data_IF_760396909685
#
_entry.id   IF_760396909685
#
_cell.length_a   1.000
_cell.length_b   1.000
_cell.length_c   1.000
_cell.angle_alpha   90.00
_cell.angle_beta   90.00
_cell.angle_gamma   90.00
#
_symmetry.space_group_name_H-M   'P 1'
#
loop_
_entity.id
_entity.type
_entity.pdbx_description
1 polymer ?
#
# COMPACT_ATOMS: atom_id res chain seq x y z
N UNK A 1 37.89 14.77 -11.91
CA UNK A 1 37.31 13.82 -11.28
C UNK A 1 35.88 14.79 -10.42
N UNK A 2 34.92 14.80 -10.77
CA UNK A 2 33.63 15.22 -10.13
C UNK A 2 32.91 14.39 -9.18
N UNK A 3 33.36 14.57 -7.69
CA UNK A 3 32.93 13.99 -6.66
C UNK A 3 31.57 14.29 -6.58
N UNK A 4 30.67 13.17 -6.85
CA UNK A 4 29.29 12.89 -6.70
C UNK A 4 29.13 13.42 -5.25
N UNK A 5 28.35 14.51 -4.98
CA UNK A 5 27.35 14.65 -3.68
C UNK A 5 26.66 13.38 -2.91
N UNK A 6 27.35 13.23 -1.96
CA UNK A 6 26.29 12.23 -1.33
C UNK A 6 24.61 12.29 -1.35
N UNK A 7 24.04 10.86 -1.89
CA UNK A 7 22.95 11.04 -1.81
C UNK A 7 22.28 10.98 -0.88
N UNK A 8 21.79 12.21 0.28
CA UNK A 8 21.37 11.93 1.32
C UNK A 8 20.20 11.27 1.74
N UNK A 9 19.78 10.03 2.17
CA UNK A 9 18.70 8.90 2.36
C UNK A 9 17.60 9.65 2.65
N UNK A 10 16.81 10.00 1.65
CA UNK A 10 15.40 10.26 2.75
C UNK A 10 14.91 10.11 3.78
N UNK A 11 15.04 11.35 4.33
CA UNK A 11 14.72 11.32 6.00
C UNK A 11 13.62 9.55 6.56
N UNK A 12 14.06 9.14 7.67
CA UNK A 12 13.05 8.30 8.13
C UNK A 12 11.74 9.39 8.46
N UNK A 13 10.55 8.70 8.53
CA UNK A 13 9.62 9.62 9.16
C UNK A 13 9.42 9.43 10.51
N UNK A 14 9.08 10.28 10.74
CA UNK A 14 8.73 10.61 12.24
C UNK A 14 8.24 9.60 13.22
N UNK A 15 8.90 9.35 14.41
CA UNK A 15 7.89 7.94 14.46
C UNK A 15 6.05 8.18 14.89
N UNK A 16 6.09 9.87 14.77
CA UNK A 16 4.75 10.48 14.67
C UNK A 16 3.78 9.92 13.63
N UNK A 17 4.61 9.80 12.80
CA UNK A 17 4.21 9.99 11.45
C UNK A 17 3.73 7.99 10.83
N UNK A 18 4.12 7.41 11.46
CA UNK A 18 4.40 5.84 11.45
C UNK A 18 3.25 5.86 12.42
N UNK A 19 3.07 6.50 13.34
CA UNK A 19 2.17 5.87 14.75
C UNK A 19 0.55 6.83 13.67
N UNK A 20 0.54 7.29 13.15
CA UNK A 20 -0.85 8.31 12.83
C UNK A 20 -1.13 7.89 11.53
N UNK A 21 -0.28 7.32 10.57
CA UNK A 21 -0.58 6.44 9.13
C UNK A 21 -1.40 4.57 10.13
N UNK A 22 -0.57 4.35 10.96
CA UNK A 22 -0.84 2.89 11.22
C UNK A 22 -2.35 2.74 11.66
N UNK A 23 -2.37 4.21 12.80
CA UNK A 23 -3.95 4.11 13.36
C UNK A 23 -5.10 4.54 12.78
N UNK A 24 -4.70 4.98 11.20
CA UNK A 24 -5.81 5.90 10.63
C UNK A 24 -6.18 4.70 9.45
N UNK A 25 -5.46 3.95 8.56
CA UNK A 25 -4.80 3.27 7.44
C UNK A 25 -5.15 1.47 7.87
N UNK A 26 -4.63 1.15 9.44
CA UNK A 26 -4.39 -0.24 9.07
C UNK A 26 -5.75 -0.33 10.64
N UNK A 27 -7.02 0.47 10.64
CA UNK A 27 -7.95 0.32 11.28
C UNK A 27 -8.69 0.87 10.99
N UNK A 28 -9.22 0.14 9.42
CA UNK A 28 -10.41 1.22 9.07
C UNK A 28 -11.85 0.72 9.74
N UNK A 29 -13.15 1.32 9.85
CA UNK A 29 -14.25 0.87 9.74
C UNK A 29 -14.85 -0.85 9.48
N UNK A 30 -15.62 -1.07 10.26
CA UNK A 30 -16.04 -2.46 9.40
C UNK A 30 -16.36 -2.32 8.13
N UNK A 31 -16.16 -3.18 6.82
CA UNK A 31 -16.30 -3.36 5.04
C UNK A 31 -15.97 -2.15 4.66
N UNK A 32 -14.92 -1.22 5.12
CA UNK A 32 -14.08 0.14 4.66
C UNK A 32 -12.93 -0.92 4.18
N UNK A 33 -12.57 0.01 2.82
CA UNK A 33 -11.77 -0.38 2.34
C UNK A 33 -10.37 0.66 2.52
N UNK A 34 -9.22 1.17 3.40
CA UNK A 34 -8.26 1.58 3.56
C UNK A 34 -7.60 1.95 2.73
N UNK A 35 -6.88 3.02 2.23
CA UNK A 35 -5.53 3.40 1.47
C UNK A 35 -4.45 4.09 1.62
N UNK A 36 -3.15 3.81 1.01
CA UNK A 36 -1.93 4.62 0.40
C UNK A 36 -1.70 4.97 -0.19
N UNK A 37 -1.72 6.32 -0.88
CA UNK A 37 -1.92 6.34 -1.98
C UNK A 37 -0.64 7.90 -2.87
N UNK A 38 -0.02 8.14 -3.83
CA UNK A 38 0.89 8.56 -4.02
C UNK A 38 2.13 8.41 -3.97
N UNK A 39 3.42 9.24 -4.21
CA UNK A 39 4.56 8.94 -4.46
C UNK A 39 4.84 8.92 -2.43
N UNK A 40 5.75 7.53 -2.32
CA UNK A 40 5.96 7.31 -1.53
C UNK A 40 5.01 6.69 -0.51
N UNK A 41 3.54 6.42 -1.08
CA UNK A 41 2.71 5.68 -0.33
C UNK A 41 3.53 3.62 0.11
N UNK A 42 4.17 3.26 -1.05
CA UNK A 42 4.33 2.04 -0.37
C UNK A 42 5.36 2.06 0.26
N UNK A 43 6.50 3.15 0.31
CA UNK A 43 6.95 3.24 1.60
C UNK A 43 6.54 3.27 2.91
N UNK A 44 5.37 4.38 3.03
CA UNK A 44 4.72 4.64 4.31
C UNK A 44 4.04 3.51 4.61
N UNK A 45 3.35 2.97 3.57
CA UNK A 45 1.95 1.55 3.86
C UNK A 45 3.30 0.51 5.15
N UNK A 46 4.40 0.15 4.28
CA UNK A 46 5.40 -0.58 4.83
C UNK A 46 5.55 -0.37 6.24
N UNK A 47 6.04 1.03 6.06
CA UNK A 47 6.71 1.42 7.58
C UNK A 47 5.90 1.37 8.68
N UNK A 48 4.05 1.64 8.36
CA UNK A 48 3.07 1.40 9.07
C UNK A 48 2.59 0.30 9.96
N UNK A 49 3.19 -0.92 8.95
CA UNK A 49 3.00 -2.52 9.36
C UNK A 49 4.06 -2.36 10.71
N UNK A 50 4.70 -2.04 11.25
CA UNK A 50 5.49 -2.11 12.20
C UNK A 50 4.73 -1.67 13.78
N UNK A 51 4.06 -1.15 13.84
CA UNK A 51 3.15 -1.23 14.73
C UNK A 51 2.38 -2.41 15.00
N UNK A 52 1.37 -2.73 14.41
CA UNK A 52 0.65 -3.93 14.30
C UNK A 52 1.25 -5.02 14.67
N UNK A 53 2.95 -5.07 13.68
CA UNK A 53 3.83 -6.30 14.13
C UNK A 53 4.39 -6.51 15.01
N UNK A 54 4.62 -5.06 16.03
CA UNK A 54 4.97 -5.36 17.12
C UNK A 54 4.13 -5.08 18.64
N UNK A 55 3.27 -5.35 17.57
CA UNK A 55 1.96 -5.88 18.62
C UNK A 55 1.69 -7.50 18.58
N UNK A 56 2.17 -8.38 17.81
CA UNK A 56 2.06 -9.39 17.77
C UNK A 56 0.99 -10.03 16.30
N UNK A 57 0.43 -8.83 16.03
CA UNK A 57 -1.03 -9.27 14.36
C UNK A 57 -0.33 -9.44 13.57
N UNK A 58 -0.35 -10.23 12.95
CA UNK A 58 -0.36 -10.89 12.10
C UNK A 58 -0.67 -10.47 10.46
N UNK A 59 -0.05 -10.11 9.73
CA UNK A 59 -0.36 -9.69 8.57
C UNK A 59 0.19 -10.41 6.62
N UNK A 60 -1.39 -10.55 6.38
CA UNK A 60 -1.20 -11.03 4.89
C UNK A 60 -0.87 -9.38 3.57
N UNK A 61 0.21 -9.79 3.03
CA UNK A 61 0.36 -8.75 1.51
C UNK A 61 0.87 -9.35 -0.08
N UNK A 62 -0.49 -8.85 -0.50
CA UNK A 62 -0.14 -9.18 -2.09
C UNK A 62 0.31 -7.94 -2.39
N UNK A 63 1.42 -8.40 -3.19
CA UNK A 63 2.44 -7.50 -4.24
C UNK A 63 1.70 -7.79 -5.62
N UNK A 64 1.60 -6.89 -6.31
CA UNK A 64 1.34 -6.49 -7.87
C UNK A 64 2.45 -5.38 -8.19
N UNK A 65 3.27 -4.80 -7.38
CA UNK A 65 4.14 -3.71 -7.99
C UNK A 65 5.32 -4.37 -8.15
N UNK A 66 5.59 -5.51 -7.62
CA UNK A 66 6.90 -5.38 -6.93
C UNK A 66 7.59 -4.61 -5.89
N UNK A 67 7.21 -4.19 -5.09
CA UNK A 67 7.23 -3.01 -4.01
C UNK A 67 7.13 -3.68 -2.49
N UNK A 68 7.16 -4.63 -2.30
CA UNK A 68 7.74 -4.92 -0.78
C UNK A 68 8.84 -5.30 -0.40
N UNK A 69 9.47 -4.54 0.42
CA UNK A 69 10.48 -4.67 0.82
C UNK A 69 10.68 -4.44 2.85
N UNK A 70 11.04 -5.83 3.26
CA UNK A 70 10.88 -6.05 4.69
C UNK A 70 11.79 -5.09 5.26
N UNK A 71 12.77 -4.77 4.70
CA UNK A 71 14.05 -3.71 5.18
C UNK A 71 13.42 -2.22 5.68
N UNK A 72 12.48 -1.65 5.06
CA UNK A 72 11.24 -0.65 5.23
C UNK A 72 10.96 -0.88 6.83
N UNK A 73 10.12 -2.28 6.89
CA UNK A 73 9.26 -2.91 8.16
C UNK A 73 10.58 -2.89 8.92
N UNK A 74 11.82 -3.38 8.92
CA UNK A 74 12.74 -3.14 10.39
C UNK A 74 12.82 -2.30 10.80
N UNK A 75 13.60 -1.23 9.83
CA UNK A 75 13.69 0.10 10.06
C UNK A 75 12.85 0.56 10.79
N UNK A 76 11.82 0.86 10.29
CA UNK A 76 10.45 1.32 11.05
C UNK A 76 10.08 0.85 12.72
N UNK A 77 10.42 -0.67 12.77
CA UNK A 77 10.53 -1.52 14.09
C UNK A 77 11.33 -1.12 14.83
N UNK A 78 12.59 -0.55 14.56
CA UNK A 78 13.84 -0.14 15.36
C UNK A 78 12.98 1.05 15.68
N UNK A 79 13.32 1.67 14.81
CA UNK A 79 12.44 3.55 15.78
C UNK A 79 11.79 3.48 16.16
N UNK A 80 10.91 2.29 16.58
CA UNK A 80 9.69 2.22 17.44
C UNK A 80 10.60 1.51 18.61
N UNK A 81 11.63 1.36 18.94
CA UNK A 81 12.22 0.37 19.99
C UNK A 81 12.29 -0.87 19.63
N UNK A 82 11.94 -1.79 18.90
CA UNK A 82 12.19 -3.22 18.39
C UNK A 82 13.80 -3.94 18.30
N UNK A 83 13.48 -5.12 17.96
CA UNK A 83 15.22 -5.93 18.07
C UNK A 83 14.83 -6.24 16.33
N UNK A 84 14.21 -6.44 15.47
CA UNK A 84 14.36 -6.26 14.04
C UNK A 84 14.43 -7.34 13.44
N UNK A 85 14.10 -8.54 14.01
CA UNK A 85 14.02 -9.65 13.24
C UNK A 85 12.88 -10.48 13.59
N UNK A 86 11.70 -10.13 14.98
CA UNK A 86 10.72 -10.98 14.88
C UNK A 86 9.61 -10.93 14.18
N UNK A 87 9.34 -9.48 14.08
CA UNK A 87 8.15 -9.20 13.07
C UNK A 87 7.95 -9.43 11.95
N UNK A 88 9.57 -9.98 11.21
CA UNK A 88 9.25 -10.54 9.73
C UNK A 88 8.72 -11.66 9.48
N UNK A 89 8.69 -12.41 10.67
CA UNK A 89 8.20 -14.07 10.35
C UNK A 89 6.58 -14.24 10.72
N UNK A 90 5.77 -13.37 11.35
CA UNK A 90 4.23 -12.25 11.52
C UNK A 90 3.71 -12.01 9.27
N UNK A 91 4.66 -12.24 8.55
CA UNK A 91 4.17 -11.53 7.15
C UNK A 91 3.90 -12.83 6.30
N UNK A 92 3.03 -12.93 5.45
CA UNK A 92 3.08 -13.98 4.27
C UNK A 92 2.50 -13.04 3.38
N UNK A 93 3.76 -12.91 2.50
CA UNK A 93 3.81 -12.55 1.32
C UNK A 93 3.44 -13.72 0.07
N UNK A 94 2.72 -12.82 -0.88
CA UNK A 94 2.35 -13.41 -2.41
C UNK A 94 3.17 -12.48 -3.69
N UNK A 95 3.08 -12.76 -4.61
CA UNK A 95 3.65 -11.94 -5.63
C UNK A 95 2.33 -12.33 -6.61
N UNK A 96 1.80 -11.75 -7.66
CA UNK A 96 1.42 -11.23 -8.63
C UNK A 96 2.14 -10.71 -9.89
N UNK A 97 2.13 -10.64 -11.04
CA UNK A 97 3.01 -10.32 -12.02
C UNK A 97 1.93 -9.86 -13.43
N UNK A 98 0.59 -10.44 -13.15
CA UNK A 98 -0.57 -10.11 -14.03
C UNK A 98 -1.83 -10.36 -13.47
N UNK A 99 -2.56 -9.26 -13.85
CA UNK A 99 -3.94 -9.29 -13.67
C UNK A 99 -5.26 -10.79 -13.21
N UNK A 100 -4.35 -11.59 -13.90
CA UNK A 100 -5.05 -13.46 -13.65
C UNK A 100 -4.71 -13.72 -12.30
N UNK A 101 -3.02 -13.41 -12.24
CA UNK A 101 -2.63 -14.00 -10.74
C UNK A 101 -2.90 -13.29 -9.57
N UNK A 102 -3.14 -11.79 -9.96
CA UNK A 102 -3.58 -10.97 -9.15
C UNK A 102 -4.89 -11.63 -8.51
N UNK A 103 -5.95 -11.97 -9.98
CA UNK A 103 -7.99 -12.00 -9.65
C UNK A 103 -7.25 -13.68 -8.71
N UNK A 104 -6.62 -14.84 -8.88
CA UNK A 104 -6.54 -15.99 -8.23
C UNK A 104 -5.75 -15.68 -6.88
N UNK A 105 -5.06 -14.94 -6.86
CA UNK A 105 -5.07 -14.54 -5.42
C UNK A 105 -5.73 -14.13 -4.30
N UNK A 106 -6.43 -12.83 -5.20
CA UNK A 106 -7.62 -11.87 -4.12
C UNK A 106 -8.67 -12.22 -3.97
N UNK A 107 -8.89 -13.80 -4.98
CA UNK A 107 -10.75 -14.11 -5.10
C UNK A 107 -10.14 -15.34 -4.11
N UNK A 108 -8.75 -15.93 -4.60
CA UNK A 108 -8.82 -17.46 -3.75
C UNK A 108 -7.87 -17.90 -2.91
N UNK A 109 -7.33 -17.07 -2.81
CA UNK A 109 -5.67 -17.82 -1.80
C UNK A 109 -5.58 -16.64 -0.57
N UNK A 110 -6.00 -15.41 -0.99
CA UNK A 110 -5.88 -14.11 0.53
C UNK A 110 -6.78 -14.64 1.65
N UNK A 111 -8.44 -15.16 1.74
CA UNK A 111 -9.06 -15.27 2.40
C UNK A 111 -8.87 -16.63 3.33
N UNK A 112 -8.30 -17.81 2.75
CA UNK A 112 -7.25 -18.83 3.31
C UNK A 112 -5.97 -19.04 3.85
N UNK A 113 -5.52 -17.83 3.51
CA UNK A 113 -3.86 -17.50 4.25
C UNK A 113 -4.25 -16.40 5.57
N UNK A 114 -5.16 -15.80 5.32
CA UNK A 114 -6.02 -15.21 6.54
C UNK A 114 -6.47 -16.24 7.97
N UNK A 115 -6.64 -17.02 6.92
CA UNK A 115 -7.93 -17.93 7.96
C UNK A 115 -6.20 -18.56 8.91
N UNK A 116 -5.69 -18.91 8.05
CA UNK A 116 -4.33 -20.03 8.28
C UNK A 116 -3.36 -19.16 9.48
N UNK A 117 -3.32 -18.16 9.05
CA UNK A 117 -1.86 -17.20 9.77
C UNK A 117 -2.92 -16.30 10.97
N UNK A 118 -4.17 -16.56 11.06
CA UNK A 118 -4.92 -15.73 12.25
C UNK A 118 -4.47 -13.93 12.04
N UNK A 119 -4.20 -14.17 10.71
CA UNK A 119 -4.08 -12.32 10.37
C UNK A 119 -5.71 -11.62 10.21
N UNK A 120 -5.93 -10.38 10.62
CA UNK A 120 -6.54 -9.69 10.30
C UNK A 120 -6.54 -8.76 9.59
N UNK A 121 -5.17 -8.00 8.93
CA UNK A 121 -4.96 -7.32 8.00
C UNK A 121 -4.31 -7.89 6.55
N UNK A 122 -5.08 -7.64 5.75
CA UNK A 122 -4.67 -7.56 4.12
C UNK A 122 -4.13 -6.76 3.37
N UNK A 123 -2.80 -6.36 3.06
CA UNK A 123 -2.45 -5.33 2.43
C UNK A 123 -2.22 -5.25 0.79
N UNK A 124 -2.23 -5.18 -0.03
CA UNK A 124 -2.79 -4.84 -1.48
C UNK A 124 -1.91 -4.07 -2.03
N UNK A 125 -0.56 -4.39 -2.35
CA UNK A 125 0.52 -3.20 -3.30
C UNK A 125 -0.04 -3.08 -4.85
N UNK A 126 0.31 -2.41 -5.45
CA UNK A 126 0.29 -2.27 -6.71
C UNK A 126 -0.70 -3.03 -7.45
N UNK A 127 -2.61 -3.07 -7.32
CA UNK A 127 -3.12 -3.74 -7.75
C UNK A 127 -2.87 -3.14 -9.25
N UNK A 128 -3.27 -2.18 -9.65
CA UNK A 128 -3.40 -1.75 -11.26
C UNK A 128 -2.59 -2.35 -11.71
N UNK A 129 -0.66 -2.18 -11.25
CA UNK A 129 0.41 -2.11 -11.93
C UNK A 129 0.14 -3.95 -12.15
N UNK A 130 -0.73 -4.80 -11.91
CA UNK A 130 -1.16 -5.58 -12.49
C UNK A 130 -1.64 -6.01 -13.86
N UNK A 131 -2.45 -5.08 -14.36
CA UNK A 131 -2.75 -4.43 -15.44
C UNK A 131 -2.16 -4.22 -16.85
N UNK A 132 -0.95 -3.83 -16.60
CA UNK A 132 -0.02 -3.27 -17.65
C UNK A 132 0.09 -4.33 -19.14
N UNK A 133 -0.20 -5.63 -19.09
CA UNK A 133 -0.64 -6.55 -20.16
C UNK A 133 -1.76 -5.74 -21.26
N UNK A 134 -1.31 -5.47 -22.65
CA UNK A 134 -2.19 -5.21 -23.59
C UNK A 134 -2.71 -5.71 -24.31
N UNK A 135 -2.38 -7.18 -24.45
CA UNK A 135 -3.02 -8.24 -24.94
C UNK A 135 -4.01 -8.75 -24.07
N UNK A 136 -4.52 -8.29 -23.22
CA UNK A 136 -5.83 -8.56 -22.63
C UNK A 136 -6.95 -7.86 -22.78
N UNK A 137 -8.26 -8.32 -23.31
CA UNK A 137 -9.02 -7.30 -23.86
C UNK A 137 -9.61 -6.44 -22.96
N UNK A 138 -9.52 -4.87 -23.05
CA UNK A 138 -10.16 -4.08 -21.80
C UNK A 138 -11.54 -4.51 -21.58
N UNK A 139 -12.51 -5.71 -21.77
CA UNK A 139 -13.62 -5.81 -21.32
C UNK A 139 -13.12 -7.04 -20.53
N UNK A 140 -12.27 -7.43 -20.40
CA UNK A 140 -11.85 -8.88 -19.85
C UNK A 140 -11.13 -8.01 -18.32
N UNK A 141 -9.76 -6.90 -18.47
CA UNK A 141 -9.74 -5.90 -17.66
C UNK A 141 -10.52 -5.72 -16.74
N UNK A 142 -11.32 -4.85 -17.21
CA UNK A 142 -13.02 -4.24 -16.03
C UNK A 142 -13.45 -5.73 -15.45
N UNK A 143 -13.57 -6.89 -15.87
CA UNK A 143 -14.29 -8.17 -15.48
C UNK A 143 -13.35 -8.46 -14.16
N UNK A 144 -12.25 -8.71 -14.29
CA UNK A 144 -10.66 -8.96 -13.46
C UNK A 144 -10.67 -8.14 -12.18
N UNK A 145 -10.99 -6.72 -12.87
CA UNK A 145 -10.65 -5.62 -11.99
C UNK A 145 -12.03 -5.59 -10.89
N UNK A 146 -12.97 -5.82 -11.38
CA UNK A 146 -14.13 -5.38 -10.61
C UNK A 146 -14.46 -7.22 -9.74
N UNK A 147 -13.94 -8.48 -10.48
CA UNK A 147 -13.78 -9.35 -9.34
C UNK A 147 -12.99 -9.45 -7.80
N UNK A 148 -11.66 -9.07 -8.37
CA UNK A 148 -10.48 -8.33 -7.22
C UNK A 148 -11.51 -7.21 -5.93
N UNK A 149 -11.74 -6.35 -6.73
CA UNK A 149 -12.88 -5.49 -5.56
C UNK A 149 -13.96 -6.26 -4.97
N UNK A 150 -14.56 -7.23 -5.88
CA UNK A 150 -15.52 -8.30 -4.98
C UNK A 150 -14.85 -8.62 -3.70
N UNK A 151 -13.82 -9.21 -4.42
CA UNK A 151 -13.36 -10.35 -3.15
C UNK A 151 -12.61 -9.49 -1.80
N UNK A 152 -12.32 -8.57 -2.23
CA UNK A 152 -11.62 -7.54 -0.90
C UNK A 152 -12.95 -7.23 -0.39
N UNK A 153 -14.05 -6.53 -0.84
CA UNK A 153 -15.21 -5.73 -0.50
C UNK A 153 -15.83 -7.22 0.81
N UNK A 154 -15.88 -8.43 0.52
CA UNK A 154 -16.26 -9.62 0.94
C UNK A 154 -15.53 -9.47 2.23
N UNK A 155 -14.19 -9.62 2.22
CA UNK A 155 -13.24 -9.55 3.40
C UNK A 155 -13.54 -8.87 4.16
N UNK A 156 -13.56 -7.42 3.45
CA UNK A 156 -13.64 -6.47 4.80
C UNK A 156 -15.18 -6.24 5.09
N UNK A 157 -16.01 -7.00 4.67
CA UNK A 157 -17.39 -7.39 5.35
C UNK A 157 -17.42 -8.45 6.71
N UNK A 158 -16.47 -9.21 6.24
CA UNK A 158 -16.23 -10.23 6.92
C UNK A 158 -14.81 -9.73 8.26
N UNK A 159 -14.93 -9.10 8.53
CA UNK A 159 -14.27 -7.93 9.46
C UNK A 159 -12.79 -7.99 9.36
N UNK A 160 -12.26 -8.31 7.80
CA UNK A 160 -10.56 -8.64 7.58
C UNK A 160 -10.10 -6.93 6.99
N UNK A 161 -9.00 -6.28 8.10
CA UNK A 161 -8.90 -4.52 7.92
C UNK A 161 -8.21 -4.87 6.22
N UNK A 162 -8.85 -4.75 4.71
CA UNK A 162 -8.34 -4.04 4.17
C UNK A 162 -7.48 -3.26 3.45
N UNK A 163 -6.76 -3.06 2.98
CA UNK A 163 -5.55 -1.97 3.25
C UNK A 163 -5.01 -2.00 1.26
N UNK A 164 -5.09 -0.86 0.30
CA UNK A 164 -4.97 -0.69 -0.76
C UNK A 164 -3.75 0.12 -0.28
N UNK A 165 -3.04 -0.29 -1.33
CA UNK A 165 -1.60 0.99 -1.92
C UNK A 165 -0.94 1.31 -3.05
N UNK A 166 -0.96 2.22 -3.76
CA UNK A 166 -0.18 2.28 -5.13
C UNK A 166 0.01 3.78 -5.38
N UNK A 167 0.86 4.33 -5.93
CA UNK A 167 1.79 5.23 -6.31
C UNK A 167 1.02 6.13 -7.38
N UNK A 168 -0.04 5.43 -8.26
CA UNK A 168 -0.64 6.16 -8.89
C UNK A 168 0.09 6.85 -10.79
N UNK A 169 1.37 6.02 -10.53
CA UNK A 169 2.06 5.93 -11.60
C UNK A 169 2.75 4.64 -12.31
N UNK A 170 1.66 3.50 -12.91
CA UNK A 170 1.75 2.19 -12.91
C UNK A 170 2.44 2.56 -14.53
N UNK A 171 3.65 2.09 -14.80
CA UNK A 171 4.43 2.49 -15.75
C UNK A 171 3.81 1.36 -17.03
N UNK A 172 3.23 1.94 -18.49
CA UNK A 172 3.54 0.76 -19.08
C UNK A 172 1.58 0.18 -19.12
N UNK A 173 0.95 1.17 -17.85
CA UNK A 173 -0.55 0.53 -17.80
C UNK A 173 -1.01 1.27 -19.31
N UNK A 174 -2.11 0.73 -20.03
CA UNK A 174 -2.82 0.87 -20.91
C UNK A 174 -3.69 2.71 -20.84
N UNK A 175 -3.81 3.51 -21.53
CA UNK A 175 -4.34 4.30 -21.28
C UNK A 175 -6.40 4.67 -21.15
N UNK A 176 -6.20 3.51 -21.39
CA UNK A 176 -8.24 3.30 -21.04
C UNK A 176 -8.13 2.42 -19.65
N UNK A 177 -6.91 1.96 -18.98
CA UNK A 177 -7.04 1.06 -17.54
C UNK A 177 -6.18 2.51 -16.54
N UNK A 178 -5.86 3.65 -17.01
CA UNK A 178 -5.57 4.61 -16.08
C UNK A 178 -6.92 4.61 -14.95
N UNK A 179 -8.00 5.10 -15.39
CA UNK A 179 -9.29 4.77 -14.48
C UNK A 179 -9.53 3.84 -13.34
N UNK A 180 -8.30 2.88 -13.45
CA UNK A 180 -8.73 1.95 -12.69
C UNK A 180 -7.80 2.35 -11.11
N UNK A 181 -6.85 3.35 -11.28
CA UNK A 181 -5.79 3.44 -9.93
C UNK A 181 -7.01 4.62 -8.92
N UNK A 182 -7.78 5.67 -10.27
CA UNK A 182 -8.79 6.82 -9.89
C UNK A 182 -9.68 5.91 -8.99
N UNK A 183 -10.08 5.05 -9.34
CA UNK A 183 -11.55 4.00 -8.66
C UNK A 183 -10.77 3.71 -7.68
N UNK A 184 -9.57 2.80 -7.38
CA UNK A 184 -9.26 2.99 -5.96
C UNK A 184 -9.03 3.74 -5.09
N UNK A 185 -8.19 5.30 -5.28
CA UNK A 185 -8.26 6.23 -4.23
C UNK A 185 -9.75 6.79 -4.31
N UNK A 186 -10.91 6.42 -4.99
CA UNK A 186 -12.13 7.11 -4.69
C UNK A 186 -13.05 5.78 -3.75
N UNK A 187 -12.63 4.82 -3.66
CA UNK A 187 -13.46 3.55 -2.96
C UNK A 187 -12.93 3.75 -1.78
N UNK A 188 -11.49 4.24 -1.45
CA UNK A 188 -11.04 4.16 -0.16
C UNK A 188 -11.12 4.83 1.03
N UNK A 189 -11.32 4.45 2.18
CA UNK A 189 -12.25 5.34 3.09
C UNK A 189 -11.52 4.56 4.37
N UNK A 190 -10.91 4.91 5.59
CA UNK A 190 -9.77 6.03 4.94
C UNK A 190 -9.05 6.01 4.10
N UNK A 191 -8.45 7.05 3.75
CA UNK A 191 -7.15 6.79 2.54
C UNK A 191 -6.01 8.27 2.83
N UNK A 192 -4.83 7.77 2.89
CA UNK A 192 -3.90 9.04 3.15
C UNK A 192 -3.32 9.37 1.59
N UNK A 193 -3.34 10.33 0.74
CA UNK A 193 -3.11 11.04 -0.42
C UNK A 193 -1.84 11.54 -0.27
N UNK A 194 -0.65 11.03 -0.62
CA UNK A 194 0.84 11.23 -0.22
C UNK A 194 1.27 12.59 -1.73
N UNK A 195 1.35 13.53 -1.70
CA UNK A 195 1.60 14.76 -2.73
C UNK A 195 3.52 14.33 -2.43
N UNK A 196 3.68 14.91 -3.80
CA UNK A 196 5.18 14.85 -3.78
C UNK A 196 5.70 16.19 -2.88
N UNK A 197 6.06 16.14 -2.48
CA UNK A 197 6.92 17.86 -1.95
C UNK A 197 7.38 17.95 -3.29
N UNK A 198 7.29 18.82 -4.06
CA UNK A 198 7.88 19.17 -4.96
C UNK A 198 9.34 19.48 -4.17
N UNK A 199 10.42 20.26 -4.94
CA UNK A 199 11.83 20.16 -4.87
C UNK A 199 11.75 21.50 -3.95
N UNK A 200 10.96 21.75 -3.16
CA UNK A 200 11.02 23.42 -2.37
C UNK A 200 12.06 23.52 -1.41
N UNK A 201 12.91 23.88 -1.71
CA UNK A 201 14.30 24.36 -1.11
C UNK A 201 15.24 25.31 -1.72
N UNK A 202 14.50 25.92 -2.89
CA UNK A 202 15.17 26.91 -3.94
C UNK A 202 14.04 28.02 -3.90
N UNK A 203 14.15 29.07 -3.41
CA UNK A 203 13.51 30.19 -3.92
C UNK A 203 12.48 30.72 -3.21
N UNK A 204 11.64 30.04 -1.81
CA UNK A 204 10.25 31.03 -2.14
C UNK A 204 9.76 30.95 -0.26
N UNK A 205 10.56 31.87 0.40
CA UNK A 205 10.28 32.14 1.71
C UNK A 205 9.24 33.56 1.53
N UNK A 206 8.07 33.25 1.31
CA UNK A 206 6.75 34.13 1.84
C UNK A 206 5.38 33.59 1.64
N UNK A 207 5.00 33.14 2.89
CA UNK A 207 3.61 33.68 3.01
C UNK A 207 2.72 31.98 3.12
N UNK A 208 2.54 31.49 4.19
CA UNK A 208 1.20 30.74 4.91
C UNK A 208 0.18 30.06 3.72
N UNK A 209 -0.98 29.32 5.02
CA UNK A 209 -2.10 28.26 5.34
C UNK A 209 -2.23 27.07 4.70
N UNK A 210 -1.82 26.22 5.63
CA UNK A 210 -2.86 25.17 5.78
C UNK A 210 -4.05 25.32 5.13
N UNK A 211 -4.81 24.05 4.39
CA UNK A 211 -6.23 23.82 4.29
C UNK A 211 -6.29 22.37 4.68
N UNK A 212 -6.90 21.84 5.54
CA UNK A 212 -7.42 20.71 5.98
C UNK A 212 -9.21 20.55 4.94
N UNK A 213 -9.28 19.03 4.75
CA UNK A 213 -10.87 18.89 3.38
C UNK A 213 -11.43 18.25 4.76
N UNK A 214 -12.78 18.59 4.65
CA UNK A 214 -13.53 17.76 5.75
C UNK A 214 -14.19 17.09 4.27
#
# INVERSE_FOLDING_TARGET
>A
MTGRAPHTPAAFPAAAEIERASALCLRPAPGKLAGFFGTGAHRLALRALARPLLAGEPVVAVDGGNRFDPYEIGKAERALGGSGRVVLSRILVSRAFTCHQMEALLARRLGPALDRSGARIAVVFGLPETFTDADVPFAEACRIFRSCLSSLRRLAAGGTRVVLVGEGNAPGLPGNRVGFFRHLVRIADPCLLLRREEEEWRDFWRGTLLQRKT
#
